data_IF_979696275516
#
_entry.id   IF_979696275516
#
_cell.length_a   1.000
_cell.length_b   1.000
_cell.length_c   1.000
_cell.angle_alpha   90.00
_cell.angle_beta   90.00
_cell.angle_gamma   90.00
#
_symmetry.space_group_name_H-M   'P 1'
#
loop_
_entity.id
_entity.type
_entity.pdbx_description
1 polymer ?
#
# COMPACT_ATOMS: atom_id res chain seq x y z
N UNK A 1 -7.57 -10.73 1.57
CA UNK A 1 -5.54 -11.36 1.73
C UNK A 1 -4.92 -11.77 1.10
N UNK A 2 -5.65 -12.69 0.05
CA UNK A 2 -4.75 -13.63 -1.24
C UNK A 2 -3.81 -12.61 -2.33
N UNK A 3 -4.18 -10.93 -2.17
CA UNK A 3 -3.42 -10.71 -3.30
C UNK A 3 -2.09 -10.09 -2.51
N UNK A 4 -2.14 -9.80 -1.84
CA UNK A 4 -0.73 -9.10 -1.13
C UNK A 4 0.39 -9.89 -0.52
N UNK A 5 -0.69 -11.25 0.13
CA UNK A 5 0.37 -11.45 1.17
C UNK A 5 1.62 -12.87 0.10
N UNK A 6 1.67 -12.96 -1.19
CA UNK A 6 2.56 -13.45 -1.94
C UNK A 6 3.82 -12.75 -1.86
N UNK A 7 3.17 -11.43 -2.45
CA UNK A 7 4.00 -10.20 -2.40
C UNK A 7 5.02 -10.14 -1.44
N UNK A 8 4.27 -9.97 -0.17
CA UNK A 8 5.06 -9.72 0.98
C UNK A 8 6.35 -11.14 1.32
N UNK A 9 5.84 -12.32 0.89
CA UNK A 9 6.37 -13.39 1.11
C UNK A 9 7.60 -13.73 0.62
N UNK A 10 7.34 -13.01 -0.78
CA UNK A 10 8.42 -13.13 -2.38
C UNK A 10 9.25 -11.98 -1.93
N UNK A 11 8.72 -10.89 -2.84
CA UNK A 11 9.15 -9.47 -3.76
C UNK A 11 9.65 -8.55 -2.36
N UNK A 12 8.54 -8.71 -1.37
CA UNK A 12 8.87 -7.85 -0.07
C UNK A 12 10.18 -8.39 0.67
N UNK A 13 10.53 -9.71 0.95
CA UNK A 13 11.05 -10.51 1.60
C UNK A 13 12.71 -10.30 0.75
N UNK A 14 13.02 -10.43 -0.20
CA UNK A 14 13.97 -10.27 -1.21
C UNK A 14 14.24 -8.57 -0.91
N UNK A 15 13.51 -7.83 -0.64
CA UNK A 15 13.72 -6.33 -0.75
C UNK A 15 14.13 -6.25 0.34
N UNK A 16 13.38 -6.99 1.86
CA UNK A 16 14.75 -6.57 2.93
C UNK A 16 15.98 -7.49 3.18
N UNK A 17 16.33 -7.96 2.56
CA UNK A 17 17.35 -8.90 2.45
C UNK A 17 18.38 -8.16 1.91
N UNK A 18 17.68 -7.32 0.60
CA UNK A 18 18.55 -6.20 -0.15
C UNK A 18 19.09 -5.05 1.34
N UNK A 19 18.26 -4.41 2.08
CA UNK A 19 18.68 -3.93 2.87
C UNK A 19 19.43 -4.49 4.15
N UNK A 20 19.01 -5.73 4.45
CA UNK A 20 19.90 -6.03 6.00
C UNK A 20 21.22 -6.52 5.19
N UNK A 21 21.80 -6.53 3.76
CA UNK A 21 22.88 -7.04 3.46
C UNK A 21 23.73 -5.77 2.94
N UNK A 22 22.83 -4.50 3.05
CA UNK A 22 23.41 -3.05 2.73
C UNK A 22 23.89 -3.16 0.92
N UNK A 23 22.86 -3.46 0.56
CA UNK A 23 22.92 -3.78 -1.06
C UNK A 23 23.34 -2.27 -1.57
N UNK A 24 23.91 -2.23 -2.84
CA UNK A 24 23.98 -0.35 -3.39
C UNK A 24 22.57 -0.38 -3.83
N UNK A 25 22.00 0.87 -3.56
CA UNK A 25 21.11 1.90 -3.67
C UNK A 25 20.03 1.71 -4.67
N UNK A 26 21.36 1.45 -6.40
CA UNK A 26 20.62 1.32 -7.26
C UNK A 26 19.73 -0.05 -7.28
N UNK A 27 19.97 -1.13 -6.68
CA UNK A 27 19.31 -2.52 -6.67
C UNK A 27 18.39 -2.31 -5.64
N UNK A 28 18.36 -1.91 -4.71
CA UNK A 28 17.26 -1.30 -4.09
C UNK A 28 16.59 -0.86 -4.62
N UNK A 29 16.25 0.84 -5.16
CA UNK A 29 15.52 1.33 -6.00
C UNK A 29 15.13 0.48 -7.13
N UNK A 30 15.95 -0.08 -7.72
CA UNK A 30 15.40 -1.02 -9.02
C UNK A 30 13.86 -2.53 -8.98
N UNK A 31 14.58 -2.88 -7.57
CA UNK A 31 13.39 -3.62 -7.15
C UNK A 31 12.01 -3.64 -6.59
N UNK A 32 12.07 -2.33 -5.59
CA UNK A 32 11.52 -1.22 -5.09
C UNK A 32 10.35 -0.82 -6.40
N UNK A 33 10.97 -0.26 -7.51
CA UNK A 33 10.22 0.06 -8.77
C UNK A 33 9.56 -1.22 -9.10
N UNK A 34 10.10 -2.15 -9.58
CA UNK A 34 9.75 -3.09 -10.19
C UNK A 34 8.44 -4.02 -9.34
N UNK A 35 8.23 -3.89 -7.90
CA UNK A 35 7.23 -4.23 -7.40
C UNK A 35 6.18 -3.26 -7.21
N UNK A 36 6.19 -1.93 -7.44
CA UNK A 36 5.20 -0.79 -7.37
C UNK A 36 5.04 -1.23 -9.12
N UNK A 37 5.76 -1.17 -10.13
CA UNK A 37 5.27 -1.39 -11.05
C UNK A 37 4.13 -2.71 -11.52
N UNK A 38 4.54 -3.64 -10.77
CA UNK A 38 3.72 -5.06 -10.81
C UNK A 38 2.32 -5.02 -9.98
N UNK A 39 2.58 -4.31 -9.11
CA UNK A 39 1.36 -4.37 -8.08
C UNK A 39 0.08 -3.78 -8.03
N UNK A 40 1.06 -1.98 -8.33
CA UNK A 40 0.39 -0.85 -7.84
C UNK A 40 -1.53 -0.46 -8.38
N UNK A 41 -1.18 -1.25 -9.35
CA UNK A 41 -2.70 -0.31 -10.65
C UNK A 41 -3.71 -1.52 -9.95
N UNK A 42 -3.13 -2.39 -9.60
CA UNK A 42 -4.15 -3.38 -9.55
C UNK A 42 -4.86 -3.56 -7.63
N UNK A 43 -3.86 -3.11 -7.15
CA UNK A 43 -4.12 -2.65 -5.50
C UNK A 43 -4.63 -1.55 -5.72
N UNK A 44 -4.60 -0.48 -6.68
CA UNK A 44 -5.64 0.96 -6.29
C UNK A 44 -6.40 0.48 -7.28
N UNK A 45 -7.25 -0.42 -8.07
CA UNK A 45 -8.33 -0.66 -8.21
C UNK A 45 -9.12 -1.47 -7.63
N UNK A 46 -8.36 -2.16 -6.41
CA UNK A 46 -9.11 -3.29 -5.77
C UNK A 46 -9.30 -2.14 -3.78
N UNK A 47 -8.79 -1.62 -4.13
CA UNK A 47 -8.97 -0.45 -2.89
C UNK A 47 -10.30 0.55 -3.42
N UNK A 48 -9.97 0.85 -4.24
CA UNK A 48 -10.77 2.20 -4.89
C UNK A 48 -12.37 0.97 -4.52
N UNK A 49 -12.24 0.04 -5.30
CA UNK A 49 -13.69 -0.67 -5.66
C UNK A 49 -14.44 -0.96 -4.27
N UNK A 50 -13.35 -1.85 -2.97
CA UNK A 50 -13.53 -1.87 -1.62
C UNK A 50 -13.88 -0.80 -1.11
N UNK A 51 -13.40 0.47 -1.31
CA UNK A 51 -13.26 1.83 -0.09
C UNK A 51 -15.23 2.32 -0.79
N UNK A 52 -15.11 2.28 -2.37
CA UNK A 52 -16.45 3.05 -2.74
C UNK A 52 -18.09 2.05 -1.97
N UNK A 53 -17.48 0.76 -2.34
CA UNK A 53 -18.78 -0.22 -1.59
C UNK A 53 -18.86 -0.06 0.13
N UNK A 54 -17.85 0.47 0.82
CA UNK A 54 -17.81 0.65 1.68
C UNK A 54 -18.87 1.97 2.31
N UNK A 55 -18.76 2.92 1.43
CA UNK A 55 -19.24 4.34 1.59
C UNK A 55 -20.32 3.82 1.08
N UNK A 56 -21.01 3.16 0.16
CA UNK A 56 -22.36 2.55 0.10
C UNK A 56 -23.10 1.84 1.24
N UNK A 57 -22.42 1.07 1.74
CA UNK A 57 -22.79 0.49 2.88
C UNK A 57 -23.19 1.18 4.13
N UNK A 58 -22.13 2.45 4.16
CA UNK A 58 -22.01 3.21 5.61
C UNK A 58 -23.02 4.04 5.63
N UNK A 59 -23.25 4.29 4.24
CA UNK A 59 -24.59 5.54 3.87
C UNK A 59 -26.16 5.47 4.21
N UNK A 60 -25.92 3.74 3.72
CA UNK A 60 -27.51 2.96 3.86
C UNK A 60 -27.74 2.73 5.24
N UNK A 61 -26.37 2.54 6.28
CA UNK A 61 -26.82 2.12 7.39
C UNK A 61 -26.67 3.32 8.68
N UNK A 62 -26.25 4.52 7.78
CA UNK A 62 -26.43 5.96 9.14
C UNK A 62 -24.83 5.69 9.85
N UNK A 63 -23.83 4.87 9.55
CA UNK A 63 -22.88 5.03 9.60
C UNK A 63 -22.09 6.54 9.16
N UNK A 64 -21.23 7.08 10.10
CA UNK A 64 -20.34 7.98 9.68
C UNK A 64 -19.08 7.86 9.13
N UNK A 65 -18.84 8.12 7.96
CA UNK A 65 -17.14 7.86 7.49
C UNK A 65 -16.46 9.27 8.00
N UNK A 66 -15.25 8.82 8.48
CA UNK A 66 -14.19 9.87 8.29
C UNK A 66 -13.03 9.90 7.80
N UNK A 67 -12.96 10.43 7.02
CA UNK A 67 -11.74 10.55 5.70
C UNK A 67 -10.56 10.70 6.99
N UNK A 68 -8.98 10.06 6.88
CA UNK A 68 -8.13 10.15 7.78
C UNK A 68 -7.36 11.07 6.88
N UNK A 69 -6.76 12.27 7.04
CA UNK A 69 -5.56 12.71 6.67
C UNK A 69 -4.21 12.19 6.91
N UNK A 70 -3.69 11.30 5.94
CA UNK A 70 -2.65 10.91 6.66
C UNK A 70 -1.05 11.77 6.47
N UNK A 71 -1.20 12.85 6.08
CA UNK A 71 -0.51 13.99 6.43
C UNK A 71 -0.38 14.13 7.80
N UNK A 72 1.62 13.93 7.79
CA UNK A 72 1.85 14.81 9.31
C UNK A 72 1.35 15.90 9.95
N UNK A 73 0.72 15.82 11.47
CA UNK A 73 0.59 17.36 11.67
C UNK A 73 1.67 18.14 11.29
N UNK A 74 1.14 19.22 10.55
CA UNK A 74 2.60 20.62 10.49
C UNK A 74 3.37 21.07 11.55
N UNK A 75 4.42 20.84 12.09
CA UNK A 75 5.25 21.18 13.09
C UNK A 75 4.93 22.68 13.13
N UNK A 76 4.11 22.69 13.97
CA UNK A 76 3.30 24.24 15.21
C UNK A 76 1.59 24.52 14.85
N UNK A 77 1.43 23.65 15.75
CA UNK A 77 0.32 24.10 16.87
C UNK A 77 0.49 24.43 18.10
#
# INVERSE_FOLDING_TARGET
FEFVLPVYRNEYKELAALYDSNAGADRIAALEKSISDKYYAKFTERYNALHESGKAYAARHGIKVMEVNPEPPGAGQ
#
